data_IF_368005363589
#
_entry.id   IF_368005363589
#
_cell.length_a   1.000
_cell.length_b   1.000
_cell.length_c   1.000
_cell.angle_alpha   90.00
_cell.angle_beta   90.00
_cell.angle_gamma   90.00
#
_symmetry.space_group_name_H-M   'P 1'
#
loop_
_entity.id
_entity.type
_entity.pdbx_description
1 polymer ?
#
# COMPACT_ATOMS: atom_id res chain seq x y z
N UNK A 1 22.36 -5.24 22.75
CA UNK A 1 22.95 -3.44 23.55
C UNK A 1 21.83 -2.53 22.29
N UNK A 2 21.43 -1.44 23.09
CA UNK A 2 20.92 -0.29 22.57
C UNK A 2 22.32 0.52 21.45
N UNK A 3 21.61 0.98 20.67
CA UNK A 3 22.46 1.76 19.14
C UNK A 3 22.71 3.04 20.33
N UNK A 4 23.97 4.10 20.05
CA UNK A 4 24.06 5.29 20.55
C UNK A 4 22.95 5.84 20.06
N UNK A 5 22.62 6.81 21.29
CA UNK A 5 21.53 7.72 20.66
C UNK A 5 22.26 8.74 19.77
N UNK A 6 21.65 9.36 18.76
CA UNK A 6 21.56 10.58 17.38
C UNK A 6 21.34 11.46 17.45
N UNK A 7 21.39 12.20 16.57
CA UNK A 7 20.96 13.77 16.74
C UNK A 7 19.61 13.69 15.42
N UNK A 8 18.52 13.89 15.43
CA UNK A 8 17.74 14.32 14.74
C UNK A 8 17.10 15.33 14.72
N UNK A 9 17.20 16.03 13.25
CA UNK A 9 16.65 17.06 12.79
C UNK A 9 14.91 16.97 12.21
N UNK A 10 13.89 17.49 13.14
CA UNK A 10 12.46 17.14 12.52
C UNK A 10 11.78 18.37 12.42
N UNK A 11 11.08 18.32 10.86
CA UNK A 11 10.77 19.86 10.12
C UNK A 11 9.06 19.39 9.77
N UNK A 12 8.12 20.38 10.76
CA UNK A 12 7.15 20.24 10.03
C UNK A 12 6.47 21.29 10.32
N UNK A 13 5.52 21.56 8.91
CA UNK A 13 4.46 22.57 8.74
C UNK A 13 2.94 21.92 9.13
N UNK A 14 2.89 20.87 9.18
CA UNK A 14 1.46 20.55 10.39
C UNK A 14 1.04 20.54 11.66
N UNK A 15 2.44 20.32 12.63
CA UNK A 15 2.01 19.87 13.99
C UNK A 15 3.15 21.36 14.38
N UNK A 16 3.05 21.80 15.58
CA UNK A 16 3.42 23.19 16.20
C UNK A 16 4.44 21.89 17.05
N UNK A 17 5.74 22.64 16.80
CA UNK A 17 7.00 21.83 17.84
C UNK A 17 6.63 21.70 19.17
N UNK A 18 6.44 23.10 19.93
CA UNK A 18 6.66 23.03 21.56
C UNK A 18 5.17 21.83 21.80
N UNK A 19 3.92 22.48 20.98
CA UNK A 19 2.49 21.74 21.40
C UNK A 19 2.68 20.62 21.17
N UNK A 20 3.10 19.83 20.27
CA UNK A 20 2.68 18.52 19.37
C UNK A 20 3.91 17.96 19.41
N UNK A 21 5.02 18.27 19.03
CA UNK A 21 6.15 17.36 18.38
C UNK A 21 7.05 16.77 19.49
N UNK A 22 7.52 18.29 20.45
CA UNK A 22 8.25 17.67 21.29
C UNK A 22 8.00 17.21 22.54
N UNK A 23 6.24 17.07 23.22
CA UNK A 23 5.71 16.44 24.25
C UNK A 23 5.56 15.15 23.76
N UNK A 24 5.24 15.04 22.42
CA UNK A 24 4.85 13.48 22.31
C UNK A 24 6.19 12.67 22.01
N UNK A 25 7.57 13.08 21.20
CA UNK A 25 8.85 13.14 21.44
C UNK A 25 9.16 12.80 22.80
N UNK A 26 9.01 13.39 24.25
CA UNK A 26 9.23 13.10 25.26
C UNK A 26 8.15 11.68 25.54
N UNK A 27 7.00 11.79 25.27
CA UNK A 27 6.60 10.73 25.79
C UNK A 27 7.04 9.28 25.54
N UNK A 28 7.46 9.32 24.09
CA UNK A 28 8.61 8.02 23.71
C UNK A 28 9.64 7.34 24.16
N UNK A 29 10.25 8.55 24.93
CA UNK A 29 11.59 8.33 25.84
C UNK A 29 12.69 9.24 25.18
N UNK A 30 12.16 10.11 24.26
CA UNK A 30 13.12 10.72 23.39
C UNK A 30 14.11 11.55 24.36
N UNK A 31 15.57 11.47 23.72
CA UNK A 31 16.01 12.84 24.55
C UNK A 31 16.12 13.97 24.00
N UNK A 32 15.58 15.29 24.53
CA UNK A 32 14.49 16.35 23.82
C UNK A 32 16.20 17.13 22.95
N UNK A 33 17.83 17.16 24.30
CA UNK A 33 18.79 17.29 23.35
C UNK A 33 19.55 16.98 21.94
N UNK A 34 18.86 16.01 21.86
CA UNK A 34 19.08 15.55 20.18
C UNK A 34 17.99 15.87 19.55
N UNK A 35 16.58 16.55 19.78
CA UNK A 35 15.65 16.77 18.68
C UNK A 35 16.16 18.21 18.36
N UNK A 36 16.50 18.49 17.38
CA UNK A 36 16.31 19.50 16.56
C UNK A 36 15.22 20.25 15.49
N UNK A 37 15.77 21.16 15.17
CA UNK A 37 14.47 21.65 14.23
C UNK A 37 15.41 23.22 13.74
N UNK A 38 15.22 23.55 12.22
CA UNK A 38 15.45 24.42 11.42
C UNK A 38 14.73 25.29 11.73
N UNK A 39 15.21 26.95 11.92
CA UNK A 39 14.59 28.01 11.93
C UNK A 39 14.14 27.94 10.64
N UNK A 40 12.43 28.41 10.11
CA UNK A 40 11.92 28.21 9.12
C UNK A 40 11.12 29.93 9.10
N UNK A 41 10.86 30.96 10.28
CA UNK A 41 10.56 31.88 10.74
C UNK A 41 10.82 33.25 9.49
N UNK A 42 11.84 33.26 8.64
CA UNK A 42 12.12 34.25 7.81
C UNK A 42 12.22 33.37 6.28
N UNK A 43 12.21 32.59 6.19
CA UNK A 43 12.38 31.62 4.80
C UNK A 43 12.07 30.27 4.87
N UNK A 44 11.46 30.01 4.30
CA UNK A 44 10.65 28.31 4.12
C UNK A 44 11.82 27.38 3.56
N UNK A 45 11.72 26.34 4.03
CA UNK A 45 13.04 25.07 3.89
C UNK A 45 12.40 24.28 2.42
N UNK A 46 13.54 24.52 1.68
CA UNK A 46 12.95 23.10 0.66
C UNK A 46 13.93 22.13 0.76
N UNK A 47 13.84 20.89 -0.76
CA UNK A 47 14.48 19.97 -0.57
C UNK A 47 16.46 20.40 -1.26
N UNK A 48 15.96 21.78 -2.18
CA UNK A 48 17.42 22.24 -2.92
C UNK A 48 18.18 23.46 -1.35
N UNK A 49 17.32 23.50 -0.10
CA UNK A 49 18.02 24.33 0.85
C UNK A 49 19.27 23.83 1.19
N UNK A 50 20.60 24.81 1.27
CA UNK A 50 21.77 24.48 1.93
C UNK A 50 21.80 24.30 3.42
N UNK A 51 20.61 25.11 3.85
CA UNK A 51 20.63 24.82 5.25
C UNK A 51 20.49 23.77 5.69
N UNK A 52 19.70 22.55 5.02
CA UNK A 52 19.95 20.98 5.65
C UNK A 52 21.22 20.26 5.29
N UNK A 53 22.05 20.64 4.40
CA UNK A 53 23.65 20.23 4.46
C UNK A 53 23.75 20.96 6.17
N UNK A 54 24.06 22.38 6.32
CA UNK A 54 24.86 22.70 7.04
C UNK A 54 24.28 22.64 8.31
N UNK A 55 23.13 22.10 8.32
CA UNK A 55 22.59 21.61 10.02
C UNK A 55 22.83 20.35 9.70
N UNK A 56 23.01 18.99 9.39
CA UNK A 56 23.56 18.09 9.19
C UNK A 56 25.09 17.92 9.84
N UNK A 57 25.94 18.72 9.41
CA UNK A 57 27.21 18.57 9.46
C UNK A 57 27.47 19.55 10.56
N UNK A 58 26.79 20.76 11.04
CA UNK A 58 26.74 20.93 12.43
C UNK A 58 26.40 20.05 13.43
N UNK A 59 25.40 19.49 13.46
CA UNK A 59 25.01 18.72 14.55
C UNK A 59 25.27 17.24 14.56
N UNK A 60 25.83 16.99 13.49
CA UNK A 60 25.80 15.27 12.90
C UNK A 60 24.67 14.58 12.97
N UNK A 61 23.89 15.38 12.64
CA UNK A 61 22.36 14.59 12.75
C UNK A 61 22.30 13.21 11.51
N UNK A 62 21.88 12.17 12.34
CA UNK A 62 21.78 10.80 11.54
C UNK A 62 20.63 10.42 11.15
N UNK A 63 19.55 11.71 11.58
CA UNK A 63 18.09 10.80 10.86
C UNK A 63 17.24 13.17 10.50
N UNK A 64 16.87 12.76 9.72
CA UNK A 64 16.20 14.03 9.22
C UNK A 64 14.71 13.49 9.04
N UNK A 65 13.97 14.17 9.33
CA UNK A 65 12.43 14.03 9.16
C UNK A 65 11.55 15.24 8.47
N UNK A 66 11.17 14.95 7.28
CA UNK A 66 10.57 16.24 6.51
C UNK A 66 8.62 15.68 6.87
N UNK A 67 8.09 16.83 7.27
CA UNK A 67 6.88 16.21 7.54
C UNK A 67 5.38 18.05 6.73
N UNK A 68 5.38 18.06 5.94
CA UNK A 68 5.02 16.87 5.03
C UNK A 68 5.62 17.00 3.63
N UNK A 69 5.65 15.71 2.55
CA UNK A 69 6.72 16.05 1.60
C UNK A 69 5.88 17.05 0.63
N UNK A 70 4.90 17.28 0.88
CA UNK A 70 4.37 18.70 -0.37
C UNK A 70 4.58 20.30 0.34
N UNK A 71 5.40 20.55 1.23
CA UNK A 71 5.61 21.47 2.00
C UNK A 71 7.33 21.98 2.04
N UNK A 72 7.95 20.54 1.00
CA UNK A 72 9.37 20.89 1.22
C UNK A 72 9.69 20.70 -0.15
N UNK A 73 8.87 19.78 -1.10
CA UNK A 73 9.61 19.62 -2.87
C UNK A 73 9.29 20.77 -3.82
N UNK A 74 9.33 21.94 -3.69
CA UNK A 74 9.09 23.08 -4.04
C UNK A 74 8.15 23.85 -4.27
N UNK A 75 7.32 25.09 -4.30
CA UNK A 75 6.54 25.24 -5.05
C UNK A 75 5.64 25.18 -6.56
N UNK A 76 6.78 25.04 -7.34
CA UNK A 76 6.76 25.26 -9.00
C UNK A 76 6.73 23.83 -9.21
N UNK A 77 6.88 22.46 -8.44
CA UNK A 77 7.15 20.97 -8.78
C UNK A 77 6.04 20.45 -8.99
N UNK A 78 5.21 20.09 -10.39
CA UNK A 78 4.38 19.14 -10.79
C UNK A 78 5.41 17.71 -10.62
N UNK A 79 3.86 17.71 -9.29
CA UNK A 79 3.95 15.77 -8.64
C UNK A 79 3.55 14.80 -9.90
N UNK A 80 2.99 15.48 -11.00
CA UNK A 80 2.63 14.18 -12.09
C UNK A 80 3.51 14.47 -13.16
N UNK A 81 4.97 14.92 -13.06
CA UNK A 81 6.22 14.68 -13.94
C UNK A 81 7.20 14.52 -13.30
N UNK A 82 7.66 12.66 -13.64
CA UNK A 82 9.05 11.60 -13.22
C UNK A 82 9.96 12.56 -12.92
N UNK A 83 10.22 13.40 -13.97
CA UNK A 83 11.92 13.84 -14.27
C UNK A 83 11.93 15.34 -13.32
N UNK A 84 10.56 15.70 -12.95
CA UNK A 84 10.95 17.14 -11.80
C UNK A 84 10.85 16.49 -10.52
N UNK A 85 10.12 15.01 -10.01
CA UNK A 85 10.59 14.67 -8.72
C UNK A 85 11.74 13.97 -8.90
N UNK A 86 12.46 13.66 -9.74
CA UNK A 86 13.65 12.71 -9.30
C UNK A 86 15.03 14.05 -9.44
N UNK A 87 14.26 15.14 -10.07
CA UNK A 87 15.44 16.32 -10.42
C UNK A 87 15.38 16.91 -8.71
N UNK A 88 14.09 16.95 -7.98
CA UNK A 88 13.97 17.66 -6.52
C UNK A 88 14.57 16.61 -5.53
N UNK A 89 14.20 15.11 -5.49
CA UNK A 89 14.79 14.41 -4.29
C UNK A 89 16.58 14.33 -4.41
N UNK A 90 16.94 15.04 -6.06
CA UNK A 90 18.61 14.63 -6.16
C UNK A 90 19.45 15.02 -5.17
N UNK A 91 19.05 16.60 -4.62
CA UNK A 91 20.07 17.14 -3.32
C UNK A 91 19.58 16.26 -2.22
N UNK A 92 18.70 15.69 -1.73
CA UNK A 92 18.42 14.76 -0.42
C UNK A 92 19.26 13.41 -0.74
N UNK A 93 19.23 12.72 -1.56
CA UNK A 93 19.81 11.40 -2.18
C UNK A 93 21.30 11.70 -1.87
N UNK A 94 21.76 12.82 -2.36
CA UNK A 94 23.83 13.38 -2.45
C UNK A 94 23.96 13.85 -0.74
N UNK A 95 22.86 14.44 -0.31
CA UNK A 95 23.26 14.56 1.43
C UNK A 95 23.27 13.52 2.02
N UNK A 96 22.42 12.44 1.87
CA UNK A 96 22.15 11.69 2.65
C UNK A 96 23.84 10.28 2.47
N UNK A 97 24.02 10.26 1.53
CA UNK A 97 25.05 9.70 1.15
C UNK A 97 26.48 9.79 1.26
N UNK A 98 26.70 11.17 1.36
CA UNK A 98 27.90 12.03 1.78
C UNK A 98 27.78 11.74 3.16
N UNK A 99 26.66 12.29 4.29
CA UNK A 99 26.99 12.42 5.56
C UNK A 99 26.18 11.16 5.93
N UNK A 100 25.71 10.51 5.61
CA UNK A 100 24.95 9.05 6.35
C UNK A 100 24.08 9.43 6.78
N UNK A 101 23.22 9.90 6.45
CA UNK A 101 21.94 10.11 7.17
C UNK A 101 20.83 9.74 6.14
N UNK A 102 20.18 9.19 7.40
CA UNK A 102 18.44 8.68 6.97
C UNK A 102 17.71 10.09 7.12
N UNK A 103 16.85 9.81 5.66
CA UNK A 103 15.91 11.18 5.17
C UNK A 103 14.45 10.33 5.52
N UNK A 104 13.51 10.31 6.33
CA UNK A 104 12.24 10.05 6.33
C UNK A 104 11.35 10.99 5.62
N UNK A 105 10.34 10.87 5.16
CA UNK A 105 9.90 11.83 4.50
C UNK A 105 7.81 11.59 4.49
N UNK A 106 7.34 12.29 5.52
CA UNK A 106 5.86 11.93 6.15
C UNK A 106 5.50 12.57 4.49
N UNK A 107 4.74 11.39 3.77
CA UNK A 107 3.99 11.89 2.67
C UNK A 107 2.29 11.61 2.78
N UNK A 108 1.50 12.71 2.52
CA UNK A 108 -0.22 12.08 2.59
C UNK A 108 -0.64 11.59 0.94
N UNK A 109 -1.14 10.58 0.85
CA UNK A 109 -1.82 10.19 0.22
C UNK A 109 -2.16 11.28 -0.26
N UNK A 110 -2.83 11.66 -1.77
CA UNK A 110 -3.36 12.68 -1.79
C UNK A 110 -5.08 11.84 -2.42
N UNK A 111 -5.94 12.38 -1.26
CA UNK A 111 -7.15 12.13 -1.33
C UNK A 111 -8.01 12.83 -2.03
N UNK A 112 -7.74 12.70 -3.36
CA UNK A 112 -8.87 13.91 -4.39
C UNK A 112 -9.90 12.40 -4.64
N UNK A 113 -11.00 12.96 -4.40
CA UNK A 113 -12.21 12.57 -4.29
C UNK A 113 -12.91 13.08 -6.17
N UNK A 114 -12.74 12.28 -6.86
CA UNK A 114 -13.50 12.53 -8.47
C UNK A 114 -11.98 12.35 -9.46
N UNK A 115 -10.79 12.06 -9.01
CA UNK A 115 -9.77 11.96 -10.51
C UNK A 115 -9.79 10.54 -10.68
N UNK A 116 -9.45 10.23 -12.13
CA UNK A 116 -9.03 8.48 -12.41
C UNK A 116 -7.64 8.41 -11.92
N UNK A 117 -7.94 7.31 -11.83
CA UNK A 117 -7.09 6.20 -10.95
C UNK A 117 -6.13 6.31 -11.72
N UNK A 118 -5.68 6.52 -12.84
CA UNK A 118 -4.63 6.47 -13.70
C UNK A 118 -4.04 8.18 -13.42
N UNK A 119 -3.99 9.17 -12.92
CA UNK A 119 -3.36 10.06 -12.73
C UNK A 119 -2.96 10.09 -11.36
N UNK A 120 -3.80 8.59 -10.41
CA UNK A 120 -3.38 8.95 -8.86
C UNK A 120 -1.72 8.11 -8.94
N UNK A 121 -1.53 7.30 -10.23
CA UNK A 121 -0.19 6.55 -10.34
C UNK A 121 0.46 7.43 -11.03
N UNK A 122 0.82 8.61 -11.29
CA UNK A 122 1.87 8.86 -12.11
C UNK A 122 3.13 9.37 -10.50
N UNK A 123 1.96 10.65 -9.71
CA UNK A 123 3.13 10.98 -9.21
C UNK A 123 3.38 10.64 -8.05
N UNK A 124 2.13 9.42 -7.21
CA UNK A 124 3.19 8.81 -5.87
C UNK A 124 4.25 7.45 -6.78
N UNK A 125 3.95 7.06 -8.03
CA UNK A 125 5.47 6.11 -8.74
C UNK A 125 6.44 6.53 -8.47
N UNK A 126 6.25 8.54 -8.61
CA UNK A 126 8.10 8.76 -9.10
C UNK A 126 8.40 8.48 -8.04
N UNK A 127 7.80 9.31 -6.51
CA UNK A 127 8.05 9.72 -5.37
C UNK A 127 8.86 8.17 -5.06
N UNK A 128 7.48 7.01 -5.06
CA UNK A 128 8.17 5.42 -4.09
C UNK A 128 9.58 5.04 -5.17
N UNK A 129 9.39 5.73 -6.87
CA UNK A 129 10.72 5.17 -7.45
C UNK A 129 11.76 6.28 -6.42
N UNK A 130 12.12 6.97 -6.15
CA UNK A 130 12.86 7.44 -5.95
C UNK A 130 13.61 7.21 -4.47
N UNK A 131 12.59 6.55 -3.81
CA UNK A 131 12.83 6.12 -2.11
C UNK A 131 13.74 4.52 -2.43
N UNK A 132 14.23 4.21 -1.26
CA UNK A 132 14.99 3.32 -1.27
C UNK A 132 13.93 2.10 -0.17
N UNK A 133 13.22 2.64 0.79
CA UNK A 133 12.23 2.02 1.37
C UNK A 133 10.67 2.87 1.35
N UNK A 134 9.60 2.46 1.29
CA UNK A 134 7.91 3.13 1.47
C UNK A 134 7.77 2.20 2.36
N UNK A 135 7.09 2.79 3.27
CA UNK A 135 6.14 2.39 4.50
C UNK A 135 4.52 2.98 4.15
N UNK A 136 4.13 2.09 4.15
CA UNK A 136 2.04 2.74 3.83
C UNK A 136 1.55 2.17 5.51
N UNK A 137 1.11 3.32 5.61
CA UNK A 137 -0.29 3.22 6.80
C UNK A 137 -1.33 3.54 6.18
N UNK A 138 -1.93 2.71 6.85
CA UNK A 138 -3.83 2.29 6.41
C UNK A 138 -4.47 2.23 7.74
N UNK A 139 -5.33 2.53 7.48
CA UNK A 139 -6.72 1.94 8.73
C UNK A 139 -7.37 0.51 8.39
N UNK A 140 -7.13 0.02 9.00
CA UNK A 140 -8.13 -1.47 8.63
C UNK A 140 -9.25 -1.70 8.49
N UNK A 141 -10.49 -1.22 9.57
CA UNK A 141 -11.70 -1.33 9.27
C UNK A 141 -12.41 0.25 9.83
N UNK A 142 -13.39 0.61 9.59
CA UNK A 142 -14.25 1.50 10.90
C UNK A 142 -14.69 1.08 12.20
N UNK A 143 -14.70 -0.01 12.09
CA UNK A 143 -15.39 -0.79 13.33
C UNK A 143 -14.27 -0.38 14.48
N UNK A 144 -13.04 -0.66 13.80
CA UNK A 144 -12.16 -0.28 14.60
C UNK A 144 -11.13 1.15 14.34
N UNK A 145 -11.35 1.80 14.75
CA UNK A 145 -11.17 3.51 14.36
C UNK A 145 -10.13 3.90 14.93
N UNK A 146 -9.34 2.94 15.61
CA UNK A 146 -7.68 3.43 16.83
C UNK A 146 -6.91 2.24 15.49
N UNK A 147 -7.47 0.81 15.39
CA UNK A 147 -5.97 0.48 14.43
C UNK A 147 -6.17 1.07 13.21
N UNK A 148 -4.39 0.37 13.17
CA UNK A 148 -3.54 0.71 11.84
C UNK A 148 -3.07 -0.38 11.18
N UNK A 149 -2.68 -0.42 9.90
CA UNK A 149 -1.87 -1.55 9.28
C UNK A 149 -0.81 -0.77 9.12
N UNK A 150 0.85 -1.24 9.35
CA UNK A 150 1.83 -0.75 8.40
C UNK A 150 2.39 -2.00 7.68
N UNK A 151 2.61 -1.57 5.98
CA UNK A 151 2.78 -2.38 5.03
C UNK A 151 4.16 -1.92 4.69
N UNK A 152 5.04 -2.85 4.23
CA UNK A 152 6.42 -2.35 3.35
C UNK A 152 5.99 -2.49 1.63
N UNK A 153 5.91 -1.48 1.05
CA UNK A 153 5.37 -1.52 -0.45
C UNK A 153 6.35 -1.78 -1.06
N UNK A 154 7.58 -1.17 -0.40
CA UNK A 154 9.52 -1.29 -1.36
C UNK A 154 10.13 -1.09 -0.09
N UNK A 155 11.25 -2.22 -0.38
CA UNK A 155 12.81 -2.16 -0.13
C UNK A 155 13.78 -2.57 -0.95
N UNK A 156 15.00 -2.36 -1.21
CA UNK A 156 15.92 -2.18 -1.56
C UNK A 156 17.02 -3.07 -1.87
N UNK A 157 16.88 -3.15 -0.18
CA UNK A 157 18.11 -3.80 0.58
C UNK A 157 17.92 -5.55 0.84
N UNK A 158 16.26 -5.56 0.98
CA UNK A 158 16.24 -6.86 1.85
C UNK A 158 14.37 -7.21 0.80
N UNK A 159 14.52 -8.50 1.36
CA UNK A 159 12.50 -8.83 1.08
C UNK A 159 11.68 -7.62 1.78
N UNK A 160 10.51 -7.59 1.33
CA UNK A 160 9.22 -7.15 1.97
C UNK A 160 8.97 -7.58 3.30
N UNK A 161 9.07 -6.77 4.43
CA UNK A 161 8.23 -7.89 5.97
C UNK A 161 7.33 -7.74 5.45
N UNK A 162 6.65 -8.70 6.76
CA UNK A 162 4.86 -9.33 6.94
C UNK A 162 4.23 -7.72 7.36
N UNK A 163 2.96 -7.18 7.52
CA UNK A 163 2.63 -6.22 7.27
C UNK A 163 2.01 -6.07 9.36
N UNK A 164 2.16 -5.07 9.57
CA UNK A 164 2.09 -4.65 11.30
C UNK A 164 0.75 -4.01 11.93
N UNK A 165 0.36 -4.94 12.39
CA UNK A 165 -1.59 -3.99 13.22
C UNK A 165 -0.85 -3.28 14.13
N UNK A 166 -1.26 -2.42 14.15
CA UNK A 166 -1.07 -1.25 15.59
C UNK A 166 -2.02 -0.68 15.91
N UNK A 167 -2.54 -0.34 17.45
CA UNK A 167 -3.16 0.82 17.75
C UNK A 167 -2.43 2.33 18.23
N UNK A 168 -2.72 3.44 18.24
CA UNK A 168 -2.61 4.56 18.49
C UNK A 168 -3.73 5.28 19.64
N UNK A 169 -3.44 5.44 20.95
CA UNK A 169 -4.45 6.02 22.13
C UNK A 169 -3.64 7.15 22.50
N UNK A 170 -4.35 7.85 23.57
CA UNK A 170 -3.04 8.72 24.75
C UNK A 170 -2.13 7.87 25.04
N UNK A 171 -1.88 6.54 24.88
CA UNK A 171 -0.84 6.00 25.79
C UNK A 171 0.41 5.86 24.55
N UNK A 172 0.11 6.40 23.12
CA UNK A 172 0.94 5.98 22.28
C UNK A 172 0.47 5.11 21.12
N UNK A 173 1.78 4.73 21.05
CA UNK A 173 1.57 3.38 19.79
C UNK A 173 1.63 1.88 20.14
N UNK A 174 0.64 1.08 19.94
CA UNK A 174 0.74 -0.04 20.63
C UNK A 174 0.77 -1.27 19.62
N UNK A 175 1.85 -2.17 19.66
CA UNK A 175 1.96 -2.99 18.50
C UNK A 175 1.36 -4.51 18.92
N UNK A 176 0.29 -4.68 18.21
CA UNK A 176 -0.90 -5.92 17.79
C UNK A 176 -0.29 -7.50 17.35
N UNK A 177 -0.01 -7.26 16.11
CA UNK A 177 0.45 -8.58 15.57
C UNK A 177 0.97 -8.39 14.02
N UNK A 178 1.67 -9.38 13.56
CA UNK A 178 2.64 -9.56 12.42
C UNK A 178 1.23 -10.27 11.22
N UNK A 179 0.72 -9.61 10.48
CA UNK A 179 -0.10 -10.38 9.14
C UNK A 179 0.54 -10.09 8.24
N UNK A 180 0.30 -11.88 7.26
CA UNK A 180 0.83 -12.07 5.96
C UNK A 180 0.01 -11.35 4.65
N UNK A 181 -0.93 -9.74 5.46
CA UNK A 181 -1.35 -8.94 4.57
C UNK A 181 -0.63 -8.76 3.46
N UNK A 182 -0.73 -8.73 2.14
CA UNK A 182 0.63 -7.86 1.79
C UNK A 182 0.09 -5.89 1.28
N UNK A 183 1.11 -5.47 1.06
CA UNK A 183 0.83 -3.67 0.88
C UNK A 183 -0.42 -3.74 -0.39
N UNK A 184 -0.68 -4.33 -1.55
CA UNK A 184 -1.71 -4.39 -2.14
C UNK A 184 -3.14 -4.46 -1.46
N UNK A 185 -3.44 -5.44 -0.51
CA UNK A 185 -4.91 -5.40 0.33
C UNK A 185 -4.62 -4.70 1.03
N UNK A 186 -3.82 -3.63 1.95
CA UNK A 186 -3.42 -2.41 2.63
C UNK A 186 -4.10 -1.14 1.85
N UNK A 187 -3.48 -1.02 0.57
CA UNK A 187 -3.92 -0.01 -0.14
C UNK A 187 -5.27 -0.56 -0.67
N UNK A 188 -6.08 -1.75 -1.21
CA UNK A 188 -7.32 -1.75 -1.29
C UNK A 188 -8.13 -1.51 -0.11
N UNK A 189 -7.59 -1.38 1.30
CA UNK A 189 -9.02 -1.15 2.63
C UNK A 189 -8.37 0.47 2.40
N UNK A 190 -7.82 1.08 2.45
CA UNK A 190 -7.30 2.09 2.47
C UNK A 190 -8.19 2.96 1.09
N UNK A 191 -8.17 2.86 0.04
CA UNK A 191 -8.95 3.25 -1.33
C UNK A 191 -10.44 2.36 -0.86
N UNK A 192 -10.61 1.67 -0.07
CA UNK A 192 -12.16 0.78 -0.74
C UNK A 192 -13.51 1.86 0.10
N UNK A 193 -12.74 2.78 0.95
CA UNK A 193 -13.67 3.90 1.14
C UNK A 193 -13.60 5.15 0.31
N UNK A 194 -12.99 4.92 -0.60
CA UNK A 194 -12.67 6.30 -1.65
C UNK A 194 -12.55 6.15 -3.18
N UNK A 195 -13.53 5.14 -3.32
CA UNK A 195 -14.78 5.44 -4.23
C UNK A 195 -15.99 5.64 -4.36
N UNK A 196 -16.72 5.81 -5.53
CA UNK A 196 -18.51 4.92 -5.36
C UNK A 196 -17.91 3.71 -4.31
N UNK A 197 -18.92 2.86 -3.28
CA UNK A 197 -18.74 1.73 -3.13
C UNK A 197 -19.35 1.33 -4.75
N UNK A 198 -18.51 0.38 -4.99
CA UNK A 198 -18.10 -0.34 -6.24
C UNK A 198 -19.66 -0.68 -6.45
N UNK A 199 -20.59 -0.51 -6.86
CA UNK A 199 -22.29 -0.93 -6.84
C UNK A 199 -22.33 -1.59 -7.68
N UNK A 200 -21.51 -1.51 -8.92
CA UNK A 200 -21.18 -2.37 -10.17
C UNK A 200 -20.13 -3.78 -9.69
N UNK A 201 -19.47 -3.44 -8.91
CA UNK A 201 -18.65 -4.44 -8.14
C UNK A 201 -19.52 -5.68 -7.33
N UNK A 202 -20.11 -4.86 -6.61
CA UNK A 202 -21.49 -5.61 -5.39
C UNK A 202 -22.34 -5.82 -5.98
N UNK A 203 -22.99 -5.14 -7.12
CA UNK A 203 -23.98 -5.88 -7.85
C UNK A 203 -24.03 -6.82 -8.20
N UNK A 204 -22.48 -7.13 -9.22
CA UNK A 204 -21.75 -8.21 -9.58
C UNK A 204 -21.61 -9.03 -9.33
N UNK A 205 -20.86 -9.07 -7.79
CA UNK A 205 -20.92 -10.86 -6.81
C UNK A 205 -21.91 -11.19 -6.33
N UNK A 206 -23.06 -10.13 -6.10
CA UNK A 206 -24.44 -10.60 -6.08
C UNK A 206 -24.95 -10.93 -6.69
N UNK A 207 -25.64 -10.55 -8.28
CA UNK A 207 -25.57 -11.07 -9.09
C UNK A 207 -24.98 -12.22 -9.67
N UNK A 208 -23.69 -12.87 -9.82
CA UNK A 208 -23.12 -14.21 -9.40
C UNK A 208 -23.52 -14.65 -9.03
N UNK A 209 -23.17 -14.07 -7.54
CA UNK A 209 -23.50 -15.38 -6.48
C UNK A 209 -24.93 -15.67 -6.60
N UNK A 210 -26.11 -15.44 -6.95
CA UNK A 210 -27.56 -15.45 -7.51
C UNK A 210 -27.45 -16.35 -8.48
N UNK A 211 -26.75 -15.89 -9.68
CA UNK A 211 -27.22 -16.64 -11.02
C UNK A 211 -26.38 -18.09 -10.42
N UNK A 212 -25.13 -17.86 -10.35
CA UNK A 212 -25.23 -19.77 -9.55
C UNK A 212 -25.24 -20.56 -8.14
N UNK A 213 -26.00 -19.66 -7.67
CA UNK A 213 -26.25 -20.53 -6.00
C UNK A 213 -27.14 -21.66 -6.66
N UNK A 214 -27.33 -22.70 -7.29
CA UNK A 214 -28.08 -23.95 -7.75
C UNK A 214 -27.19 -25.00 -8.01
N UNK A 215 -25.65 -24.54 -7.64
CA UNK A 215 -24.43 -25.02 -7.95
C UNK A 215 -24.62 -25.70 -9.17
N UNK A 216 -25.45 -25.77 -9.99
CA UNK A 216 -25.51 -26.19 -11.49
C UNK A 216 -24.28 -25.61 -12.66
N UNK A 217 -23.61 -25.83 -13.13
CA UNK A 217 -22.78 -25.10 -14.44
C UNK A 217 -23.48 -24.40 -15.17
N UNK A 218 -23.22 -23.18 -15.13
CA UNK A 218 -24.58 -22.27 -15.72
C UNK A 218 -23.99 -21.46 -17.56
N UNK A 219 -23.92 -21.53 -18.71
CA UNK A 219 -23.53 -20.85 -19.33
C UNK A 219 -22.75 -19.54 -19.87
N UNK A 220 -21.70 -19.56 -19.81
CA UNK A 220 -20.72 -18.22 -19.23
C UNK A 220 -21.73 -16.98 -20.58
N UNK A 221 -21.81 -17.49 -21.49
CA UNK A 221 -22.52 -16.27 -22.42
C UNK A 221 -24.13 -15.92 -21.87
N UNK A 222 -24.74 -16.83 -21.19
CA UNK A 222 -25.75 -16.52 -20.67
C UNK A 222 -25.78 -15.64 -19.32
N UNK A 223 -24.41 -15.89 -18.83
CA UNK A 223 -24.18 -15.29 -17.20
C UNK A 223 -23.74 -13.88 -17.74
N UNK A 224 -23.26 -13.49 -18.81
CA UNK A 224 -22.02 -12.41 -19.10
C UNK A 224 -23.59 -11.62 -19.98
N UNK A 225 -24.39 -12.06 -20.99
CA UNK A 225 -26.07 -11.75 -21.13
C UNK A 225 -26.33 -10.78 -19.26
N UNK A 226 -26.67 -11.68 -18.76
CA UNK A 226 -27.42 -10.84 -17.88
C UNK A 226 -26.59 -9.73 -16.94
N UNK A 227 -25.38 -9.79 -16.61
CA UNK A 227 -24.34 -9.15 -15.96
C UNK A 227 -24.29 -7.70 -16.68
N UNK A 228 -24.17 -7.91 -18.36
CA UNK A 228 -24.33 -6.40 -19.35
C UNK A 228 -26.30 -6.05 -19.11
N UNK A 229 -26.64 -7.04 -19.29
CA UNK A 229 -27.98 -6.37 -18.98
C UNK A 229 -28.21 -5.11 -17.98
N UNK A 230 -27.68 -6.05 -17.19
CA UNK A 230 -27.70 -5.16 -15.78
C UNK A 230 -26.95 -4.04 -15.33
N UNK A 231 -26.16 -3.95 -16.37
CA UNK A 231 -24.81 -2.33 -16.55
C UNK A 231 -23.68 -3.05 -16.16
N UNK A 232 -23.38 -4.08 -15.61
CA UNK A 232 -21.77 -4.63 -15.29
C UNK A 232 -20.91 -4.78 -16.64
N UNK A 233 -19.87 -4.04 -16.73
CA UNK A 233 -19.12 -4.13 -17.64
C UNK A 233 -18.01 -5.40 -17.61
N UNK A 234 -17.96 -6.02 -18.64
CA UNK A 234 -16.93 -7.52 -19.33
C UNK A 234 -16.15 -7.63 -17.97
N UNK A 235 -14.89 -6.15 -17.81
CA UNK A 235 -13.70 -5.99 -17.20
C UNK A 235 -14.21 -6.41 -15.56
N UNK A 236 -15.82 -5.90 -15.10
CA UNK A 236 -16.08 -6.00 -14.11
C UNK A 236 -16.03 -7.23 -13.41
N UNK A 237 -17.39 -8.38 -14.42
CA UNK A 237 -17.39 -9.31 -14.50
C UNK A 237 -16.43 -10.46 -14.60
N UNK A 238 -15.34 -10.04 -15.49
CA UNK A 238 -14.17 -11.06 -14.86
C UNK A 238 -13.33 -10.54 -13.77
N UNK A 239 -13.39 -9.79 -12.71
CA UNK A 239 -12.89 -9.48 -11.93
C UNK A 239 -13.78 -9.87 -10.26
N UNK A 240 -14.98 -9.74 -10.53
CA UNK A 240 -15.76 -10.62 -9.79
C UNK A 240 -15.95 -11.85 -9.94
N UNK A 241 -15.94 -12.60 -11.00
CA UNK A 241 -15.43 -13.81 -10.59
C UNK A 241 -14.41 -14.42 -10.63
N UNK A 242 -13.03 -14.14 -10.62
CA UNK A 242 -12.24 -14.20 -9.77
C UNK A 242 -12.14 -13.89 -8.29
N UNK A 243 -12.96 -13.15 -7.37
CA UNK A 243 -12.98 -12.71 -6.25
C UNK A 243 -14.18 -13.57 -5.64
N UNK A 244 -14.71 -14.16 -6.64
CA UNK A 244 -15.51 -15.51 -6.28
C UNK A 244 -15.24 -17.01 -6.32
N UNK A 245 -13.98 -17.08 -6.80
CA UNK A 245 -13.28 -18.37 -7.38
C UNK A 245 -14.14 -19.12 -8.20
N UNK A 246 -15.12 -18.68 -8.99
CA UNK A 246 -16.08 -18.90 -9.89
C UNK A 246 -14.58 -19.78 -10.81
N UNK A 247 -14.96 -21.27 -11.40
CA UNK A 247 -14.42 -21.57 -12.35
C UNK A 247 -15.19 -21.50 -13.26
N UNK A 248 -14.16 -22.13 -14.59
CA UNK A 248 -14.61 -22.24 -16.14
C UNK A 248 -14.48 -23.74 -16.34
N UNK A 249 -15.37 -24.44 -16.51
CA UNK A 249 -15.55 -25.80 -17.30
C UNK A 249 -15.64 -26.04 -19.15
N UNK A 250 -15.17 -26.36 -19.62
CA UNK A 250 -15.09 -26.58 -21.06
C UNK A 250 -16.14 -27.51 -21.01
N UNK A 251 -17.45 -27.98 -22.10
CA UNK A 251 -18.71 -28.71 -21.91
C UNK A 251 -18.68 -28.68 -23.66
N UNK A 252 -18.07 -30.22 -24.06
CA UNK A 252 -17.95 -29.63 -26.26
C UNK A 252 -17.63 -27.95 -26.40
N UNK A 253 -18.30 -27.61 -27.23
CA UNK A 253 -17.76 -25.97 -27.93
C UNK A 253 -17.81 -24.77 -26.65
N UNK A 254 -18.88 -25.86 -25.73
CA UNK A 254 -19.78 -24.24 -24.81
C UNK A 254 -19.20 -23.79 -23.56
N UNK A 255 -18.69 -22.58 -22.99
CA UNK A 255 -18.07 -22.59 -21.93
C UNK A 255 -19.18 -22.36 -20.70
N UNK A 256 -18.80 -23.24 -19.54
CA UNK A 256 -19.63 -23.11 -18.25
C UNK A 256 -18.93 -22.31 -17.35
N UNK A 257 -20.21 -21.78 -16.07
CA UNK A 257 -18.89 -21.29 -15.15
C UNK A 257 -19.86 -21.83 -13.60
N UNK A 258 -19.03 -22.13 -12.51
CA UNK A 258 -19.20 -22.70 -11.60
C UNK A 258 -19.09 -22.17 -10.37
N UNK A 259 -19.59 -22.16 -9.09
CA UNK A 259 -18.92 -21.62 -7.66
C UNK A 259 -18.53 -23.07 -7.48
N UNK A 260 -17.16 -22.82 -6.92
CA UNK A 260 -16.63 -23.54 -5.84
C UNK A 260 -17.30 -24.11 -5.18
N UNK A 261 -17.41 -25.45 -5.04
CA UNK A 261 -18.49 -26.34 -4.04
C UNK A 261 -17.45 -26.38 -2.65
N UNK A 262 -17.76 -25.80 -1.13
CA UNK A 262 -17.30 -25.90 0.02
C UNK A 262 -17.28 -27.25 0.05
N UNK A 263 -16.21 -27.99 -0.10
CA UNK A 263 -15.82 -29.47 0.55
C UNK A 263 -14.69 -29.99 0.81
N UNK A 264 -14.19 -30.10 1.58
CA UNK A 264 -13.21 -31.09 2.75
C UNK A 264 -12.36 -31.55 1.61
N UNK A 265 -11.24 -31.29 2.55
CA UNK A 265 -9.77 -32.35 2.04
C UNK A 265 -10.42 -33.64 2.00
N UNK A 266 -10.27 -34.52 0.38
CA UNK A 266 -9.83 -35.79 0.40
C UNK A 266 -8.98 -35.96 -1.01
N UNK A 267 -7.83 -36.76 -0.74
CA UNK A 267 -7.52 -37.37 -2.15
C UNK A 267 -8.05 -37.88 -3.08
N UNK A 268 -8.08 -37.69 -4.32
CA UNK A 268 -8.55 -38.67 -5.06
C UNK A 268 -7.11 -39.09 -5.86
N UNK A 269 -6.39 -40.10 -5.46
CA UNK A 269 -5.65 -40.89 -5.98
C UNK A 269 -5.84 -41.52 -7.68
N UNK A 270 -5.08 -40.72 -8.49
CA UNK A 270 -5.77 -41.45 -9.80
C UNK A 270 -4.20 -42.71 -9.99
N UNK A 271 -5.41 -43.64 -9.83
CA UNK A 271 -5.24 -44.69 -10.48
C UNK A 271 -4.75 -45.06 -11.68
N UNK A 272 -3.83 -45.35 -12.31
CA UNK A 272 -3.30 -45.68 -13.71
C UNK A 272 -3.41 -47.11 -14.77
N UNK A 273 -4.63 -47.39 -14.61
CA UNK A 273 -4.81 -48.90 -15.72
C UNK A 273 -4.97 -48.38 -16.83
N UNK A 274 -3.26 -48.76 -17.33
CA UNK A 274 -3.34 -49.06 -18.75
C UNK A 274 -3.33 -50.53 -19.47
N UNK A 275 -4.53 -50.55 -20.05
CA UNK A 275 -5.10 -51.41 -21.00
C UNK A 275 -3.92 -53.20 -20.95
N UNK A 276 -4.48 -54.27 -20.99
CA UNK A 276 -3.47 -55.33 -21.62
C UNK A 276 -3.38 -55.69 -23.35
N UNK A 277 -2.19 -55.64 -23.93
CA UNK A 277 -2.38 -56.55 -25.01
C UNK A 277 -1.51 -57.65 -24.78
N UNK A 278 -2.23 -58.88 -25.21
CA UNK A 278 -1.75 -60.42 -25.18
C UNK A 278 -0.53 -60.85 -25.59
N UNK A 279 -0.02 -61.81 -25.30
CA UNK A 279 0.60 -63.19 -26.08
C UNK A 279 1.85 -63.20 -26.64
N UNK A 280 2.95 -63.42 -26.38
CA UNK A 280 3.13 -65.00 -26.28
C UNK A 280 4.77 -65.40 -25.94
N UNK A 281 5.57 -66.35 -26.05
CA UNK A 281 5.76 -67.34 -24.95
C UNK A 281 7.23 -67.89 -24.84
N UNK A 282 7.28 -68.54 -23.96
CA UNK A 282 8.76 -69.14 -23.70
C UNK A 282 10.24 -68.23 -23.38
#
# INVERSE_FOLDING_TARGET
>A
EGAEPVNVIYQSTEDDADDTIVPRFIAAGGDTDRLLFINEKEQYLSFSDERLLEAIRQTKAKLIVLDPLSAYIGESTSINSANEVRRQFRPLIDIAKEQGCAIVIVHHMNKAIGQKALNRGVGSVDIVGAARSVLLIGRTDKERPDERILAQVKSNLAPTGNAILFSVDEGGIHWLEETARTADEVLGNVFAGVGRPDEQMQKAKEMLSALLADTQPRPQSEVMRHLKEAGVSESTAKKAKALLGIRSVKQGVQWFWLLPEDKDEQDFVTDNDTKSCEDLPF
#
